data_IF_573064898452
#
_entry.id   IF_573064898452
#
_cell.length_a   1.000
_cell.length_b   1.000
_cell.length_c   1.000
_cell.angle_alpha   90.00
_cell.angle_beta   90.00
_cell.angle_gamma   90.00
#
_symmetry.space_group_name_H-M   'P 1'
#
loop_
_entity.id
_entity.type
_entity.pdbx_description
1 polymer ?
#
# COMPACT_ATOMS: atom_id res chain seq x y z
N UNK A 1 -18.41 3.79 -12.70
CA UNK A 1 -18.18 4.98 -13.24
C UNK A 1 -16.91 5.68 -13.66
N UNK A 2 -16.22 5.72 -14.39
CA UNK A 2 -14.49 5.60 -14.65
C UNK A 2 -14.10 7.16 -14.20
N UNK A 3 -13.72 7.71 -12.86
CA UNK A 3 -13.14 8.49 -12.61
C UNK A 3 -11.68 9.09 -13.60
N UNK A 4 -11.74 9.06 -14.57
CA UNK A 4 -10.56 9.85 -15.46
C UNK A 4 -9.65 10.68 -14.56
N UNK A 5 -8.44 10.43 -13.92
CA UNK A 5 -7.79 11.56 -13.14
C UNK A 5 -6.76 12.00 -14.23
N UNK A 6 -6.57 12.95 -14.64
CA UNK A 6 -6.00 13.56 -15.80
C UNK A 6 -4.94 13.63 -15.72
N UNK A 7 -4.22 13.55 -16.28
CA UNK A 7 -2.89 13.13 -16.85
C UNK A 7 -1.86 14.46 -15.93
N UNK A 8 -0.83 13.70 -15.46
CA UNK A 8 0.26 14.97 -14.50
C UNK A 8 0.33 16.00 -14.46
N UNK A 9 -1.21 16.58 -13.72
CA UNK A 9 -1.28 17.33 -12.76
C UNK A 9 -0.74 17.77 -11.45
N UNK A 10 -0.19 19.01 -11.84
CA UNK A 10 0.53 19.14 -10.35
C UNK A 10 -0.82 18.89 -9.23
N UNK A 11 -0.38 18.45 -7.86
CA UNK A 11 -1.60 18.62 -7.12
C UNK A 11 -1.52 19.77 -6.45
N UNK A 12 -2.61 20.37 -6.51
CA UNK A 12 -3.34 22.13 -6.08
C UNK A 12 -2.89 22.14 -4.60
N UNK A 13 -1.88 23.37 -4.10
CA UNK A 13 -1.80 23.64 -2.74
C UNK A 13 -2.88 23.50 -1.21
N UNK A 14 -4.40 23.68 -2.32
CA UNK A 14 -5.08 23.40 -1.78
C UNK A 14 -5.75 22.01 -0.93
N UNK A 15 -5.61 21.17 -2.23
CA UNK A 15 -5.75 19.29 -1.46
C UNK A 15 -4.41 18.68 -0.88
N UNK A 16 -3.75 19.67 -1.22
CA UNK A 16 -1.73 18.99 -0.51
C UNK A 16 -2.35 19.56 0.78
N UNK A 17 -2.52 21.01 1.39
CA UNK A 17 -2.36 20.81 2.52
C UNK A 17 -3.72 20.45 3.10
N UNK A 18 -4.60 19.58 2.59
CA UNK A 18 -6.11 19.17 3.19
C UNK A 18 -5.25 17.77 3.56
N UNK A 19 -5.00 16.88 2.68
CA UNK A 19 -4.47 15.47 2.58
C UNK A 19 -3.48 15.51 4.02
N UNK A 20 -2.18 16.74 3.79
CA UNK A 20 -1.93 16.54 5.18
C UNK A 20 -2.28 16.38 6.45
N UNK A 21 -3.12 17.04 6.45
CA UNK A 21 -3.90 17.81 7.84
C UNK A 21 -4.43 16.38 8.30
N UNK A 22 -5.27 15.60 7.06
CA UNK A 22 -5.82 14.12 7.17
C UNK A 22 -5.03 13.02 7.22
N UNK A 23 -3.82 12.92 7.27
CA UNK A 23 -2.64 11.82 7.00
C UNK A 23 -1.70 11.86 8.16
N UNK A 24 -1.70 11.86 9.54
CA UNK A 24 -0.70 11.99 10.47
C UNK A 24 0.64 11.87 9.79
N UNK A 25 0.88 10.59 9.50
CA UNK A 25 1.90 10.37 9.18
C UNK A 25 3.09 10.88 8.13
N UNK A 26 2.36 11.75 7.16
CA UNK A 26 2.89 12.75 6.16
C UNK A 26 2.75 13.79 6.57
N UNK A 27 2.38 14.26 7.73
CA UNK A 27 2.50 15.69 8.43
C UNK A 27 3.56 15.29 9.20
N UNK A 28 4.03 14.44 9.79
CA UNK A 28 4.75 14.35 10.63
C UNK A 28 6.74 14.16 10.13
N UNK A 29 6.54 14.25 8.78
CA UNK A 29 7.62 14.61 7.92
C UNK A 29 8.09 16.13 7.67
N UNK A 30 9.24 16.36 7.59
CA UNK A 30 9.83 17.59 7.69
C UNK A 30 9.40 17.89 6.17
N UNK A 31 10.00 19.17 6.17
CA UNK A 31 9.18 20.05 4.86
C UNK A 31 9.68 19.44 3.57
N UNK A 32 11.06 19.25 3.44
CA UNK A 32 11.81 18.55 2.05
C UNK A 32 11.41 16.95 2.20
N UNK A 33 11.23 16.85 2.78
CA UNK A 33 9.71 15.26 2.50
C UNK A 33 9.13 15.30 2.21
N UNK A 34 8.34 16.30 2.71
CA UNK A 34 6.58 16.48 2.88
C UNK A 34 6.85 16.70 1.27
N UNK A 35 7.80 17.53 0.39
CA UNK A 35 7.66 17.52 -0.89
C UNK A 35 8.14 17.17 -1.54
N UNK A 36 9.26 16.05 -1.65
CA UNK A 36 9.49 14.84 -1.96
C UNK A 36 8.55 13.80 -2.16
N UNK A 37 7.80 13.59 -0.87
CA UNK A 37 6.36 13.00 -1.24
C UNK A 37 5.41 13.88 -2.37
N UNK A 38 4.87 14.98 -1.89
CA UNK A 38 4.17 15.10 -3.36
C UNK A 38 4.62 14.93 -4.51
N UNK A 39 5.68 15.09 -4.39
CA UNK A 39 6.07 14.72 -6.40
C UNK A 39 5.77 13.07 -6.11
N UNK A 40 6.41 12.31 -5.58
CA UNK A 40 5.76 10.97 -5.77
C UNK A 40 4.79 10.24 -5.52
N UNK A 41 3.54 11.17 -5.38
CA UNK A 41 2.01 11.11 -5.16
C UNK A 41 1.55 11.70 -6.34
N UNK A 42 2.00 12.52 -7.11
CA UNK A 42 1.66 12.95 -8.46
C UNK A 42 2.32 12.17 -9.45
N UNK A 43 3.19 11.14 -9.07
CA UNK A 43 3.93 10.44 -10.26
C UNK A 43 2.86 9.13 -9.86
N UNK A 44 2.42 9.07 -8.29
CA UNK A 44 1.39 7.82 -7.95
C UNK A 44 0.18 7.99 -9.03
N UNK A 45 -0.71 9.24 -8.96
CA UNK A 45 -1.70 9.78 -9.52
C UNK A 45 -1.67 9.65 -10.96
N UNK A 46 -0.93 9.75 -11.48
CA UNK A 46 -0.70 10.14 -13.25
C UNK A 46 -0.75 8.23 -13.97
N UNK A 47 0.14 7.80 -13.00
CA UNK A 47 1.02 6.45 -13.56
C UNK A 47 -0.05 4.62 -12.84
N UNK A 48 -0.86 5.20 -11.79
CA UNK A 48 -1.76 4.46 -10.98
C UNK A 48 -3.28 4.17 -11.84
N UNK A 49 -3.91 3.61 -11.84
CA UNK A 49 -5.25 3.66 -12.21
C UNK A 49 -6.29 3.00 -11.07
N UNK A 50 -6.66 4.34 -10.59
CA UNK A 50 -8.18 4.13 -9.77
C UNK A 50 -9.21 3.33 -10.25
N UNK A 51 -9.90 2.01 -9.40
CA UNK A 51 -11.39 2.14 -9.54
C UNK A 51 -12.15 1.95 -7.89
N UNK A 52 -13.22 2.44 -8.10
CA UNK A 52 -14.00 2.41 -7.23
C UNK A 52 -14.90 1.45 -7.20
N UNK A 53 -14.74 0.64 -6.77
CA UNK A 53 -15.82 -0.64 -6.65
C UNK A 53 -17.36 -1.21 -5.81
N UNK A 54 -18.08 -1.62 -5.77
CA UNK A 54 -19.53 -1.92 -4.71
C UNK A 54 -19.81 -0.81 -3.85
N UNK A 55 -19.88 0.64 -4.90
CA UNK A 55 -20.55 1.80 -4.37
C UNK A 55 -19.80 2.55 -3.96
N UNK A 56 -18.04 1.91 -3.44
CA UNK A 56 -16.58 3.39 -3.23
C UNK A 56 -17.02 4.24 -3.50
N UNK A 57 -17.22 5.61 -2.96
CA UNK A 57 -16.98 6.82 -3.59
C UNK A 57 -14.78 7.13 -3.50
N UNK A 58 -14.75 7.65 -4.54
CA UNK A 58 -13.06 7.90 -4.56
C UNK A 58 -13.28 9.43 -5.24
N UNK A 59 -12.77 10.34 -4.37
CA UNK A 59 -12.38 11.41 -4.93
C UNK A 59 -10.74 11.98 -5.26
N UNK A 60 -11.05 13.03 -5.82
CA UNK A 60 -9.22 13.66 -5.37
C UNK A 60 -8.74 13.47 -3.98
N UNK A 61 -9.01 14.21 -3.23
CA UNK A 61 -8.83 13.89 -1.46
C UNK A 61 -8.69 12.23 -1.55
N UNK A 62 -9.38 11.23 -1.75
CA UNK A 62 -8.94 10.04 -1.29
C UNK A 62 -8.40 9.27 -2.30
N UNK A 63 -8.08 9.52 -3.53
CA UNK A 63 -6.80 9.26 -3.99
C UNK A 63 -5.67 9.54 -3.33
N UNK A 64 -5.52 10.67 -3.25
CA UNK A 64 -3.80 11.71 -3.01
C UNK A 64 -3.84 11.14 -1.35
N UNK A 65 -4.63 10.93 -0.23
CA UNK A 65 -4.36 9.96 1.01
C UNK A 65 -3.89 8.60 0.54
N UNK A 66 -4.48 7.64 0.05
CA UNK A 66 -4.22 6.48 -0.95
C UNK A 66 -3.07 6.41 -1.32
N UNK A 67 -2.26 7.66 -2.53
CA UNK A 67 -0.82 7.98 -3.13
C UNK A 67 0.29 8.47 -1.72
N UNK A 68 -0.03 9.12 -1.17
CA UNK A 68 0.58 9.37 0.51
C UNK A 68 1.18 8.74 0.88
N UNK A 69 0.38 7.21 1.51
CA UNK A 69 0.60 6.33 2.39
C UNK A 69 1.31 5.12 1.60
N UNK A 70 0.64 5.12 0.23
CA UNK A 70 1.45 4.40 -0.86
C UNK A 70 2.93 4.79 -1.24
N UNK A 71 3.25 6.12 -1.24
CA UNK A 71 4.83 6.09 -1.27
C UNK A 71 5.62 6.26 -0.33
N UNK A 72 4.74 6.41 0.67
CA UNK A 72 5.90 6.22 2.52
C UNK A 72 6.70 5.75 2.52
N UNK A 73 6.63 4.67 2.01
CA UNK A 73 7.49 3.41 1.90
C UNK A 73 9.01 3.53 1.06
N UNK A 74 8.65 4.43 -0.13
CA UNK A 74 10.05 4.41 -0.91
C UNK A 74 9.94 6.15 -1.21
N UNK A 75 10.25 6.62 -0.44
CA UNK A 75 10.74 8.68 -0.12
C UNK A 75 11.81 7.87 -0.88
N UNK A 76 12.91 7.46 -0.06
CA UNK A 76 14.44 7.19 -0.61
C UNK A 76 14.14 6.23 -1.61
N UNK A 77 13.13 5.51 -1.79
CA UNK A 77 13.58 4.70 -3.24
C UNK A 77 13.20 4.91 -4.84
N UNK A 78 12.57 6.59 -4.53
CA UNK A 78 11.71 6.65 -5.90
C UNK A 78 10.53 5.62 -6.47
N UNK A 79 9.78 6.45 -7.40
CA UNK A 79 8.71 6.13 -7.79
C UNK A 79 8.97 4.25 -8.98
N UNK A 80 10.39 4.59 -9.19
CA UNK A 80 10.40 3.59 -10.04
C UNK A 80 10.50 2.04 -9.11
N UNK A 81 10.56 2.02 -7.46
CA UNK A 81 10.49 0.87 -7.02
C UNK A 81 8.85 0.48 -6.63
N UNK A 82 7.82 1.47 -7.34
CA UNK A 82 6.40 0.69 -7.46
C UNK A 82 6.17 0.22 -8.70
N UNK A 83 7.05 -0.13 -9.52
CA UNK A 83 6.84 -0.69 -11.28
C UNK A 83 6.07 -2.59 -10.95
N UNK A 84 5.94 -3.31 -12.10
CA UNK A 84 4.78 -3.80 -12.00
C UNK A 84 3.76 -4.25 -11.76
N UNK A 85 3.10 -3.18 -11.62
CA UNK A 85 1.26 -3.11 -11.23
C UNK A 85 1.04 -1.99 -11.77
N UNK A 86 -0.25 -1.37 -11.51
CA UNK A 86 -0.70 -0.19 -12.25
C UNK A 86 -2.24 -0.21 -11.70
N UNK A 87 -2.83 -1.15 -11.15
CA UNK A 87 -4.40 -0.71 -10.61
C UNK A 87 -4.34 -0.64 -9.23
N UNK A 88 -5.11 0.15 -8.55
CA UNK A 88 -5.81 0.54 -7.21
C UNK A 88 -7.26 0.24 -7.31
N UNK A 89 -7.53 -0.76 -6.46
CA UNK A 89 -9.53 -0.92 -6.36
C UNK A 89 -9.70 -1.05 -4.87
N UNK A 90 -10.78 0.00 -4.51
CA UNK A 90 -10.92 0.41 -3.39
C UNK A 90 -12.44 -0.18 -3.54
N UNK A 91 -13.18 -0.19 -2.06
CA UNK A 91 -14.64 -0.51 -1.92
C UNK A 91 -14.57 -0.42 -0.55
N UNK A 92 -15.77 -0.11 0.13
CA UNK A 92 -16.49 0.71 1.19
C UNK A 92 -16.36 -0.15 2.05
N UNK A 93 -15.15 -1.05 2.45
CA UNK A 93 -15.53 -1.85 3.45
C UNK A 93 -15.04 -2.96 3.60
N UNK A 94 -15.23 -4.15 4.44
CA UNK A 94 -14.11 -5.24 4.77
C UNK A 94 -14.90 -5.97 3.74
N UNK A 95 -14.05 -6.72 3.12
CA UNK A 95 -13.94 -7.74 1.98
C UNK A 95 -14.64 -9.18 2.38
N UNK A 96 -15.75 -9.63 1.90
CA UNK A 96 -15.51 -11.19 1.46
C UNK A 96 -14.76 -11.45 0.01
N UNK A 97 -13.89 -11.69 -0.32
CA UNK A 97 -13.28 -11.85 -1.51
C UNK A 97 -13.59 -13.49 -1.14
N UNK A 98 -14.76 -13.82 -1.96
CA UNK A 98 -15.88 -15.30 -2.51
C UNK A 98 -14.79 -15.65 -3.42
N UNK A 99 -13.53 -16.44 -3.18
CA UNK A 99 -12.95 -17.33 -4.09
C UNK A 99 -13.57 -18.39 -3.79
N UNK A 100 -14.82 -18.92 -4.79
CA UNK A 100 -14.92 -20.55 -4.73
C UNK A 100 -13.76 -21.53 -4.90
N UNK A 101 -12.86 -21.64 -3.35
CA UNK A 101 -12.20 -22.69 -3.70
C UNK A 101 -13.00 -23.46 -2.32
N UNK A 102 -13.82 -24.28 -2.71
CA UNK A 102 -14.17 -25.59 -2.22
C UNK A 102 -13.11 -26.66 -1.32
N UNK A 103 -12.40 -26.12 -0.46
CA UNK A 103 -11.79 -27.34 0.04
C UNK A 103 -12.53 -28.34 0.64
N UNK A 104 -12.39 -29.56 0.58
CA UNK A 104 -12.83 -31.12 0.13
C UNK A 104 -11.73 -31.41 1.70
N UNK A 105 -12.21 -31.26 2.79
CA UNK A 105 -11.90 -31.93 3.76
C UNK A 105 -12.18 -31.03 5.31
N UNK A 106 -11.86 -29.84 5.87
CA UNK A 106 -11.74 -29.58 7.55
C UNK A 106 -12.44 -28.00 7.18
N UNK A 107 -14.11 -27.85 7.73
CA UNK A 107 -14.54 -26.82 7.87
C UNK A 107 -13.89 -25.51 8.76
N UNK A 108 -13.03 -25.52 9.19
CA UNK A 108 -12.32 -24.47 9.87
C UNK A 108 -11.96 -23.32 8.98
N UNK A 109 -12.95 -22.34 9.41
CA UNK A 109 -12.73 -20.85 8.55
C UNK A 109 -11.94 -20.13 10.07
N UNK A 110 -10.76 -20.15 9.66
CA UNK A 110 -9.42 -19.12 10.36
C UNK A 110 -9.85 -17.56 9.25
N UNK A 111 -10.46 -16.46 10.73
CA UNK A 111 -10.60 -15.17 10.17
C UNK A 111 -9.14 -14.33 10.07
N UNK A 112 -8.18 -15.06 9.04
CA UNK A 112 -7.13 -14.40 8.05
C UNK A 112 -6.65 -14.53 7.04
N UNK A 113 -7.06 -13.50 6.35
CA UNK A 113 -7.00 -13.43 4.49
C UNK A 113 -5.12 -13.76 4.46
N UNK A 114 -5.23 -15.12 5.14
CA UNK A 114 -3.54 -15.63 4.80
C UNK A 114 -3.77 -16.52 3.33
N UNK A 115 -2.62 -15.62 2.76
CA UNK A 115 -2.04 -16.28 1.78
C UNK A 115 -2.95 -16.54 0.66
N UNK A 116 -3.61 -15.53 -0.12
CA UNK A 116 -4.22 -16.21 -1.35
C UNK A 116 -3.35 -16.52 -2.59
N UNK A 117 -2.23 -17.52 -2.39
CA UNK A 117 -1.44 -18.26 -3.23
C UNK A 117 -0.77 -17.61 -4.30
N UNK A 118 0.44 -17.46 -3.79
CA UNK A 118 1.97 -17.69 -4.78
C UNK A 118 2.06 -17.28 -6.42
N UNK A 119 1.07 -17.25 -7.16
CA UNK A 119 1.45 -16.82 -8.52
C UNK A 119 0.06 -15.76 -8.87
N UNK A 120 -0.58 -15.57 -7.87
CA UNK A 120 -2.01 -14.99 -8.66
C UNK A 120 -1.95 -13.24 -8.67
N UNK A 121 -0.97 -12.87 -8.32
CA UNK A 121 -1.12 -11.24 -7.60
C UNK A 121 0.53 -10.56 -7.45
N UNK A 122 1.34 -11.28 -7.79
CA UNK A 122 2.54 -10.34 -8.10
C UNK A 122 2.50 -9.61 -9.30
N UNK A 123 1.92 -9.49 -10.23
CA UNK A 123 1.27 -8.19 -10.73
C UNK A 123 -0.02 -7.83 -10.98
N UNK A 124 -0.59 -8.44 -10.15
CA UNK A 124 -2.28 -8.19 -9.59
C UNK A 124 -2.50 -6.36 -8.93
N UNK A 125 -3.40 -5.91 -9.22
CA UNK A 125 -4.13 -4.83 -8.13
C UNK A 125 -3.38 -4.92 -7.02
N UNK A 126 -3.64 -3.22 -6.26
CA UNK A 126 -3.35 -3.36 -4.72
C UNK A 126 -5.14 -3.36 -4.56
N UNK A 127 -5.63 -4.01 -3.76
CA UNK A 127 -6.89 -4.03 -3.56
C UNK A 127 -6.79 -3.51 -1.99
N UNK A 128 -7.88 -2.34 -1.96
CA UNK A 128 -7.95 -1.59 -0.45
C UNK A 128 -9.63 -1.23 -0.10
N UNK A 129 -9.82 -1.59 1.25
CA UNK A 129 -10.98 -1.45 1.69
C UNK A 129 -10.45 0.41 2.48
N UNK A 130 -11.45 1.29 2.15
CA UNK A 130 -11.87 2.50 2.27
C UNK A 130 -12.08 2.69 3.90
N UNK A 131 -12.59 1.97 4.40
CA UNK A 131 -13.12 1.71 6.05
C UNK A 131 -11.66 1.33 6.49
N UNK A 132 -11.03 0.54 6.62
CA UNK A 132 -9.68 0.21 6.34
C UNK A 132 -8.39 1.55 6.74
N UNK A 133 -8.66 2.03 5.43
CA UNK A 133 -7.51 3.50 5.13
C UNK A 133 -8.27 4.72 6.08
N UNK A 134 -9.60 4.55 6.06
CA UNK A 134 -10.09 5.43 7.17
C UNK A 134 -9.52 5.32 8.64
N UNK A 135 -9.66 4.15 9.34
CA UNK A 135 -9.19 3.94 10.58
C UNK A 135 -7.90 3.91 10.22
N UNK A 136 -7.27 3.60 9.59
CA UNK A 136 -5.23 3.76 9.64
C UNK A 136 -5.21 5.06 9.97
N UNK A 137 -6.04 6.25 8.75
CA UNK A 137 -5.97 7.43 9.01
C UNK A 137 -5.89 8.40 10.63
N UNK A 138 -7.15 8.00 11.39
CA UNK A 138 -7.76 8.92 12.56
C UNK A 138 -7.09 7.49 13.44
N UNK A 139 -6.27 6.67 13.25
CA UNK A 139 -5.38 6.09 14.28
C UNK A 139 -3.95 5.49 14.03
N UNK A 140 -3.21 6.21 13.53
CA UNK A 140 -2.09 6.97 12.73
C UNK A 140 -0.90 5.89 13.64
N UNK A 141 -1.45 5.12 15.09
CA UNK A 141 -0.26 4.85 15.92
C UNK A 141 -0.78 3.15 16.64
N UNK A 142 -1.77 2.83 15.98
CA UNK A 142 -2.54 1.29 16.29
C UNK A 142 -1.23 0.37 15.62
N UNK A 143 -0.08 0.57 14.98
CA UNK A 143 0.41 -0.37 14.56
C UNK A 143 0.46 -1.11 12.83
N UNK A 144 -1.14 -1.05 12.66
CA UNK A 144 -1.27 -0.84 11.41
C UNK A 144 -1.72 -0.10 9.89
N UNK A 145 -1.16 -0.77 8.87
CA UNK A 145 -1.48 0.42 7.89
C UNK A 145 -1.96 -0.14 7.31
N UNK A 146 -2.88 -0.56 6.04
CA UNK A 146 -3.46 -1.31 5.14
C UNK A 146 -2.58 -1.38 3.87
N UNK A 147 -2.13 0.50 3.33
CA UNK A 147 -1.76 0.45 2.44
C UNK A 147 -0.41 0.41 2.52
N UNK A 148 0.65 0.85 3.33
CA UNK A 148 2.27 0.41 3.21
C UNK A 148 1.97 -0.57 3.82
N UNK A 149 1.47 -1.78 4.28
CA UNK A 149 1.38 -2.97 4.24
C UNK A 149 1.33 -3.72 2.76
N UNK A 150 0.02 -3.79 1.93
CA UNK A 150 0.55 -4.05 0.20
C UNK A 150 1.43 -3.39 -0.54
N UNK A 151 1.86 -2.37 0.00
CA UNK A 151 3.05 -1.81 -0.78
C UNK A 151 4.62 -2.41 -0.01
N UNK A 152 4.37 -2.57 0.71
CA UNK A 152 5.69 -4.04 1.77
C UNK A 152 5.62 -5.21 0.43
N UNK A 153 4.52 -5.61 0.77
CA UNK A 153 4.44 -6.78 -0.29
C UNK A 153 4.60 -6.89 -1.80
N UNK A 154 4.31 -5.65 -2.64
CA UNK A 154 5.11 -5.07 -3.95
C UNK A 154 6.42 -4.65 -3.98
N UNK A 155 6.72 -4.77 -2.94
CA UNK A 155 8.37 -4.34 -2.96
C UNK A 155 8.86 -5.95 -2.44
N UNK A 156 8.26 -6.64 -1.99
CA UNK A 156 8.99 -7.65 -1.34
C UNK A 156 9.08 -8.31 -2.91
N UNK A 157 7.75 -8.84 -3.78
CA UNK A 157 8.04 -9.13 -4.77
C UNK A 157 8.72 -8.65 -6.03
N UNK A 158 9.64 -7.77 -6.05
CA UNK A 158 10.30 -7.32 -7.07
C UNK A 158 11.20 -8.08 -7.48
N UNK A 159 11.82 -8.84 -6.76
CA UNK A 159 13.09 -9.79 -6.99
C UNK A 159 12.28 -11.36 -7.87
N UNK A 160 10.58 -11.03 -7.60
CA UNK A 160 10.42 -12.62 -8.14
C UNK A 160 9.55 -13.68 -6.83
N UNK A 161 10.53 -13.15 -5.58
CA UNK A 161 9.71 -14.12 -4.28
C UNK A 161 8.80 -13.03 -3.58
N UNK A 162 8.45 -14.19 -2.96
CA UNK A 162 7.37 -13.60 -2.00
C UNK A 162 8.12 -13.81 -0.20
N UNK A 163 8.83 -13.71 0.04
CA UNK A 163 9.21 -14.26 0.84
C UNK A 163 9.99 -13.90 1.94
N UNK A 164 9.66 -12.15 2.25
CA UNK A 164 10.03 -11.19 3.27
C UNK A 164 11.58 -10.41 2.80
N UNK A 165 12.03 -11.35 2.10
CA UNK A 165 13.54 -10.12 1.79
C UNK A 165 13.44 -9.55 0.26
N UNK A 166 13.12 -7.84 0.86
CA UNK A 166 12.51 -7.55 -1.17
C UNK A 166 14.10 -7.64 -1.32
N UNK A 167 14.10 -6.75 -2.42
CA UNK A 167 15.23 -6.65 -3.65
C UNK A 167 16.37 -5.59 -2.68
N UNK A 168 17.49 -6.35 -2.48
CA UNK A 168 18.28 -5.30 -1.50
C UNK A 168 19.16 -4.70 -2.07
N UNK A 169 19.52 -3.89 -1.32
CA UNK A 169 20.80 -3.04 -2.06
C UNK A 169 22.32 -3.90 -2.34
N UNK A 170 23.30 -3.21 -3.13
CA UNK A 170 24.74 -3.96 -3.31
C UNK A 170 25.40 -4.22 -1.78
N UNK A 171 25.84 -5.41 -1.65
CA UNK A 171 26.38 -5.78 -0.44
C UNK A 171 26.09 -5.79 0.66
N UNK A 172 24.61 -6.04 0.50
CA UNK A 172 23.70 -6.84 1.97
C UNK A 172 23.20 -7.94 1.17
N UNK A 173 23.75 -8.90 2.09
CA UNK A 173 23.14 -10.49 1.61
C UNK A 173 21.97 -10.56 2.24
N UNK A 174 21.52 -11.93 1.68
CA UNK A 174 19.98 -12.48 2.02
C UNK A 174 20.35 -12.89 3.69
N UNK A 175 20.92 -13.10 3.75
CA UNK A 175 21.22 -13.96 5.11
C UNK A 175 21.32 -12.80 6.23
N UNK A 176 22.29 -11.77 6.13
CA UNK A 176 22.18 -10.75 7.19
C UNK A 176 20.83 -9.85 7.66
N UNK A 177 19.86 -9.68 6.36
CA UNK A 177 18.42 -9.69 6.28
C UNK A 177 17.79 -10.33 6.86
N UNK A 178 17.47 -11.68 6.77
CA UNK A 178 16.68 -12.61 7.56
C UNK A 178 17.04 -12.48 9.03
N UNK A 179 18.53 -12.76 9.58
CA UNK A 179 19.08 -13.02 10.33
C UNK A 179 18.73 -11.09 11.78
N UNK A 180 18.56 -10.25 10.74
CA UNK A 180 18.09 -8.79 11.85
C UNK A 180 16.82 -8.77 11.25
N UNK A 181 15.60 -9.09 10.80
CA UNK A 181 14.30 -9.28 10.50
C UNK A 181 13.97 -10.45 11.89
N UNK A 182 14.15 -11.92 11.54
CA UNK A 182 13.85 -12.28 12.81
C UNK A 182 14.48 -12.26 13.99
N UNK A 183 15.72 -11.31 14.54
CA UNK A 183 15.45 -10.91 15.75
C UNK A 183 14.45 -9.56 15.84
N UNK A 184 14.24 -8.98 15.66
CA UNK A 184 13.15 -7.70 15.15
C UNK A 184 11.86 -8.41 15.83
N UNK A 185 10.89 -9.67 14.94
CA UNK A 185 10.24 -10.53 15.01
C UNK A 185 10.18 -11.22 16.22
N UNK A 186 11.13 -11.91 16.58
CA UNK A 186 11.83 -12.35 18.02
C UNK A 186 11.19 -11.27 19.47
N UNK A 187 11.82 -9.78 18.77
CA UNK A 187 11.12 -8.71 20.14
C UNK A 187 10.04 -8.74 19.98
N UNK A 188 9.70 -8.44 19.26
CA UNK A 188 8.07 -8.26 19.20
C UNK A 188 6.74 -9.35 19.48
N UNK A 189 7.47 -10.18 19.43
CA UNK A 189 6.84 -11.83 20.11
C UNK A 189 6.68 -11.45 21.45
N UNK A 190 7.58 -10.77 22.23
CA UNK A 190 7.34 -10.73 23.60
C UNK A 190 7.53 -10.05 24.80
#
# INVERSE_FOLDING_TARGET
>A
MRARLTSAREIPDSIWRDALAAAPLSAALDAARQARLRTLCAQFLAHKRFSAEAGAQLDDLRCLLIAQQACLPVLKLGFAALHGWREVIVYPGEFRVRHPHQDRGTGVITEQDETLIGEAWARGPVVLSWASISHDLAHPHDGFNVVVHEIAHKLDQLDGAMDGVPALPAGLSRHVWMGAFQRAFDQLQR
#
